data_IF_084618795725
#
_entry.id   IF_084618795725
#
_cell.length_a   1.000
_cell.length_b   1.000
_cell.length_c   1.000
_cell.angle_alpha   90.00
_cell.angle_beta   90.00
_cell.angle_gamma   90.00
#
_symmetry.space_group_name_H-M   'P 1'
#
loop_
_entity.id
_entity.type
_entity.pdbx_description
1 polymer ?
#
# COMPACT_ATOMS: atom_id res chain seq x y z
N UNK A 1 -24.94 -15.90 -2.39
CA UNK A 1 -23.39 -15.58 -2.20
C UNK A 1 -22.96 -16.95 -1.14
N UNK A 2 -22.05 -17.78 -2.00
CA UNK A 2 -21.15 -18.69 -1.00
C UNK A 2 -20.69 -18.21 0.11
N UNK A 3 -20.80 -18.77 1.11
CA UNK A 3 -20.69 -17.81 2.30
C UNK A 3 -19.05 -18.52 2.55
N UNK A 4 -18.30 -19.09 1.87
CA UNK A 4 -16.65 -19.65 2.04
C UNK A 4 -16.18 -19.28 1.15
N UNK A 5 -16.68 -18.52 -0.12
CA UNK A 5 -16.06 -17.53 -0.86
C UNK A 5 -15.90 -16.46 -0.78
N UNK A 6 -16.70 -15.71 0.03
CA UNK A 6 -16.31 -14.38 1.18
C UNK A 6 -15.47 -14.95 2.35
N UNK A 7 -15.90 -15.77 3.10
CA UNK A 7 -14.33 -16.11 3.87
C UNK A 7 -13.11 -16.22 3.43
N UNK A 8 -12.91 -17.14 2.21
CA UNK A 8 -11.77 -16.89 1.40
C UNK A 8 -11.03 -15.96 0.98
N UNK A 9 -11.88 -14.86 0.57
CA UNK A 9 -11.24 -13.94 0.04
C UNK A 9 -11.20 -12.89 1.34
N UNK A 10 -11.83 -13.10 2.22
CA UNK A 10 -10.90 -12.05 3.49
C UNK A 10 -10.06 -12.97 4.08
N UNK A 11 -10.00 -13.96 4.27
CA UNK A 11 -8.39 -14.72 4.99
C UNK A 11 -7.29 -14.62 4.14
N UNK A 12 -7.81 -14.63 2.72
CA UNK A 12 -6.46 -14.49 1.46
C UNK A 12 -6.09 -12.69 1.78
N UNK A 13 -6.60 -12.02 2.16
CA UNK A 13 -6.40 -10.64 2.05
C UNK A 13 -5.87 -10.38 3.24
N UNK A 14 -6.51 -10.68 4.62
CA UNK A 14 -5.52 -10.75 6.23
C UNK A 14 -4.04 -11.12 5.56
N UNK A 15 -4.02 -12.39 5.20
CA UNK A 15 -2.86 -12.89 5.13
C UNK A 15 -1.74 -12.05 4.37
N UNK A 16 -2.89 -11.84 2.92
CA UNK A 16 -1.54 -10.54 2.20
C UNK A 16 -0.92 -9.59 3.27
N UNK A 17 -1.91 -8.63 3.89
CA UNK A 17 -1.80 -7.65 4.89
C UNK A 17 -0.53 -7.79 5.82
N UNK A 18 -0.60 -9.43 6.37
CA UNK A 18 0.41 -9.73 7.47
C UNK A 18 1.74 -9.71 6.68
N UNK A 19 1.65 -10.19 5.38
CA UNK A 19 2.95 -10.89 4.83
C UNK A 19 3.86 -9.57 4.48
N UNK A 20 3.06 -8.42 4.24
CA UNK A 20 3.40 -6.58 3.71
C UNK A 20 3.86 -6.39 4.91
N UNK A 21 2.99 -6.39 6.16
CA UNK A 21 3.63 -5.95 7.38
C UNK A 21 5.03 -6.38 7.85
N UNK A 22 4.85 -7.52 7.70
CA UNK A 22 6.16 -8.49 8.33
C UNK A 22 7.48 -8.13 7.22
N UNK A 23 7.39 -7.57 5.93
CA UNK A 23 7.95 -7.55 5.06
C UNK A 23 8.93 -6.15 5.58
N UNK A 24 7.77 -5.22 5.22
CA UNK A 24 8.20 -3.83 5.79
C UNK A 24 8.40 -3.74 7.47
N UNK A 25 8.43 -4.57 8.25
CA UNK A 25 9.30 -4.48 9.65
C UNK A 25 10.91 -5.30 9.57
N UNK A 26 11.16 -6.03 8.44
CA UNK A 26 12.49 -6.84 8.69
C UNK A 26 12.86 -6.44 7.35
N UNK A 27 12.48 -5.39 6.73
CA UNK A 27 13.69 -4.92 5.39
C UNK A 27 14.23 -3.59 5.79
N UNK A 28 15.54 -3.33 6.03
CA UNK A 28 16.05 -1.79 5.05
C UNK A 28 15.36 -1.13 4.60
N UNK A 29 15.93 0.17 4.49
CA UNK A 29 15.32 0.80 3.42
C UNK A 29 16.63 0.82 2.00
N UNK A 30 15.20 1.03 0.71
CA UNK A 30 16.57 0.90 -0.42
C UNK A 30 17.04 2.50 -0.48
N UNK A 31 18.25 2.92 -1.21
CA UNK A 31 18.41 3.94 -1.14
C UNK A 31 17.38 5.32 -1.98
N UNK A 32 16.70 4.84 -2.65
CA UNK A 32 15.74 5.91 -2.99
C UNK A 32 14.50 6.33 -1.77
N UNK A 33 14.06 5.01 -1.16
CA UNK A 33 13.77 5.23 -0.07
C UNK A 33 13.41 5.97 1.33
N UNK A 34 15.46 6.00 1.22
CA UNK A 34 16.09 6.77 2.52
C UNK A 34 15.64 8.04 1.81
N UNK A 35 15.99 8.61 0.29
CA UNK A 35 16.34 9.92 -0.18
C UNK A 35 14.58 10.32 -0.06
N UNK A 36 13.84 9.99 -0.28
CA UNK A 36 12.40 10.11 -0.02
C UNK A 36 11.82 10.25 1.47
N UNK A 37 12.47 9.50 2.18
CA UNK A 37 12.45 10.20 3.32
C UNK A 37 12.96 11.14 4.33
N UNK A 38 14.12 11.71 3.35
CA UNK A 38 15.20 12.95 3.43
C UNK A 38 14.08 14.00 3.26
N UNK A 39 13.50 14.27 2.39
CA UNK A 39 12.39 14.73 1.71
C UNK A 39 10.97 15.04 2.63
N UNK A 40 10.82 14.29 3.44
CA UNK A 40 10.08 13.97 4.82
C UNK A 40 10.06 14.69 5.67
N UNK A 41 11.47 15.22 5.82
CA UNK A 41 12.50 16.01 7.09
C UNK A 41 12.35 17.58 6.69
N UNK A 42 12.14 17.48 5.49
CA UNK A 42 12.10 18.98 4.95
C UNK A 42 11.50 19.37 3.39
N UNK A 43 10.32 19.24 4.25
CA UNK A 43 8.78 19.31 2.89
C UNK A 43 8.81 20.30 2.36
N UNK A 44 8.79 20.59 1.21
CA UNK A 44 9.08 21.39 -0.14
C UNK A 44 7.45 20.91 -0.76
N UNK A 45 7.38 22.06 -1.77
CA UNK A 45 5.70 22.05 -2.44
C UNK A 45 6.62 21.54 -4.35
N UNK A 46 7.56 21.53 -4.07
CA UNK A 46 8.39 20.43 -5.55
C UNK A 46 9.67 20.06 -4.86
N UNK A 47 10.18 19.08 -5.42
CA UNK A 47 11.91 18.48 -5.29
C UNK A 47 12.48 18.10 -7.12
N UNK A 48 13.44 18.59 -6.95
CA UNK A 48 13.73 18.62 -8.73
C UNK A 48 13.43 17.19 -9.57
N UNK A 49 13.68 16.10 -8.79
CA UNK A 49 12.71 14.74 -9.15
C UNK A 49 11.18 14.52 -9.52
N UNK A 50 11.06 15.03 -8.33
CA UNK A 50 9.67 14.43 -8.33
C UNK A 50 8.69 15.44 -7.27
N UNK A 51 7.53 15.21 -7.17
CA UNK A 51 6.41 15.90 -6.80
C UNK A 51 6.17 15.21 -4.95
N UNK A 52 5.51 16.44 -4.70
CA UNK A 52 5.75 16.16 -2.96
C UNK A 52 4.90 15.30 -2.55
N UNK A 53 3.75 14.33 -3.22
CA UNK A 53 2.90 13.52 -2.49
C UNK A 53 3.70 12.26 -1.86
N UNK A 54 4.90 11.48 -2.25
CA UNK A 54 5.52 10.70 -1.40
C UNK A 54 6.00 11.31 -0.01
N UNK A 55 6.49 12.21 -0.32
CA UNK A 55 7.24 13.00 1.07
C UNK A 55 6.17 13.72 1.99
N UNK A 56 5.01 13.82 1.31
CA UNK A 56 3.90 14.66 2.42
C UNK A 56 2.91 12.99 2.93
N UNK A 57 2.98 11.89 1.95
CA UNK A 57 2.58 10.77 2.57
C UNK A 57 3.63 10.02 4.06
N UNK A 58 4.92 9.74 3.61
CA UNK A 58 5.62 9.67 4.37
C UNK A 58 5.90 10.45 5.83
N UNK A 59 5.84 11.63 5.69
CA UNK A 59 5.56 12.53 6.77
C UNK A 59 4.12 12.25 7.66
N UNK A 60 3.56 11.74 7.18
CA UNK A 60 1.95 11.81 8.07
C UNK A 60 2.05 10.76 8.89
N UNK A 61 2.81 9.60 7.83
CA UNK A 61 2.86 8.25 8.89
C UNK A 61 4.37 7.79 9.77
N UNK A 62 5.23 8.79 9.47
CA UNK A 62 6.41 8.48 10.44
C UNK A 62 6.63 9.58 11.24
N UNK A 63 5.86 10.31 11.55
CA UNK A 63 6.46 11.37 12.93
C UNK A 63 5.75 10.49 14.17
N UNK A 64 6.33 10.59 15.00
CA UNK A 64 7.96 11.53 14.95
C UNK A 64 9.04 10.72 15.05
N UNK A 65 9.22 9.60 14.06
CA UNK A 65 10.10 8.63 14.29
C UNK A 65 10.32 7.91 12.43
N UNK A 66 11.57 8.20 11.92
CA UNK A 66 11.74 7.94 10.60
C UNK A 66 12.46 6.62 10.94
N UNK A 67 11.22 5.60 10.98
CA UNK A 67 11.98 4.35 11.05
C UNK A 67 11.91 3.40 9.38
N UNK A 68 12.08 2.72 9.52
CA UNK A 68 12.10 1.78 7.61
C UNK A 68 10.40 1.59 7.75
N UNK A 69 9.69 0.86 8.66
CA UNK A 69 8.45 0.46 8.88
C UNK A 69 7.28 1.67 8.89
N UNK A 70 7.92 3.07 9.00
CA UNK A 70 7.29 4.06 9.41
C UNK A 70 6.93 4.59 8.35
N UNK A 71 8.22 4.58 7.34
CA UNK A 71 8.50 5.65 5.77
C UNK A 71 7.46 4.25 5.26
N UNK A 72 7.21 3.08 5.32
CA UNK A 72 6.46 2.34 4.40
C UNK A 72 4.87 2.17 4.23
N UNK A 73 4.45 2.50 5.57
CA UNK A 73 3.17 1.81 6.00
C UNK A 73 2.51 2.51 5.49
N UNK A 74 2.68 3.75 5.14
CA UNK A 74 1.75 4.73 3.89
C UNK A 74 0.98 4.08 2.53
N UNK A 75 2.18 3.62 2.15
CA UNK A 75 2.00 2.61 1.04
C UNK A 75 1.49 1.74 1.04
N UNK A 76 1.53 0.63 2.49
CA UNK A 76 0.37 -0.43 2.78
C UNK A 76 -1.05 -0.01 2.48
N UNK A 77 -1.07 1.03 3.62
CA UNK A 77 -2.65 1.79 3.93
C UNK A 77 -3.70 1.53 2.53
N UNK A 78 -2.42 2.51 2.02
CA UNK A 78 -2.84 3.58 0.25
C UNK A 78 -3.42 1.47 -0.51
N UNK A 79 -2.46 0.99 -0.31
CA UNK A 79 -3.27 -0.56 -0.77
C UNK A 79 -4.16 -1.13 -0.30
N UNK A 80 -4.65 -1.26 0.78
CA UNK A 80 -5.87 -1.78 1.46
C UNK A 80 -6.57 -1.02 1.06
N UNK A 81 -6.66 0.77 0.98
CA UNK A 81 -7.69 1.06 0.95
C UNK A 81 -8.22 1.50 -0.84
N UNK A 82 -7.26 0.60 -1.48
CA UNK A 82 -7.33 0.93 -2.72
C UNK A 82 -7.88 -0.73 -3.36
N UNK A 83 -7.63 -1.77 -2.72
CA UNK A 83 -8.35 -3.10 -2.73
C UNK A 83 -9.54 -2.80 -2.36
N UNK A 84 -10.32 -1.88 -0.90
CA UNK A 84 -11.29 -2.22 -0.45
C UNK A 84 -11.99 -1.35 -1.58
N UNK A 85 -11.72 -0.12 -2.15
CA UNK A 85 -12.55 0.15 -2.80
C UNK A 85 -12.27 -0.58 -4.18
N UNK A 86 -11.51 -1.20 -4.98
CA UNK A 86 -12.09 -1.74 -6.12
C UNK A 86 -13.57 -3.11 -5.56
N UNK A 87 -13.32 -3.23 -4.93
CA UNK A 87 -14.16 -4.56 -4.22
C UNK A 87 -15.63 -3.72 -3.86
N UNK A 88 -16.20 -2.57 -3.22
CA UNK A 88 -17.12 -2.14 -3.50
C UNK A 88 -17.40 -1.52 -4.84
N UNK A 89 -16.87 -1.15 -5.49
CA UNK A 89 -16.76 -0.53 -6.85
C UNK A 89 -17.21 -1.79 -7.82
N UNK A 90 -16.69 -2.87 -7.84
CA UNK A 90 -17.16 -3.82 -8.24
C UNK A 90 -18.04 -4.69 -7.69
N UNK A 91 -18.97 -4.45 -6.62
CA UNK A 91 -19.72 -4.79 -5.98
C UNK A 91 -21.04 -3.97 -6.43
N UNK A 92 -20.73 -2.59 -6.73
CA UNK A 92 -21.80 -1.57 -6.83
C UNK A 92 -22.36 -1.69 -8.12
N UNK A 93 -21.65 -1.95 -9.32
CA UNK A 93 -21.90 -1.81 -10.62
C UNK A 93 -22.18 -2.68 -11.52
N UNK A 94 -21.59 -3.91 -10.79
CA UNK A 94 -21.62 -5.69 -11.67
C UNK A 94 -22.44 -6.63 -10.08
N UNK A 95 -21.30 -7.17 -9.51
CA UNK A 95 -22.35 -8.64 -8.42
C UNK A 95 -20.82 -8.29 -6.94
N UNK A 96 -21.06 -8.89 -6.56
CA UNK A 96 -20.14 -9.46 -5.36
C UNK A 96 -18.71 -10.19 -5.59
N UNK A 97 -19.27 -11.46 -6.60
CA UNK A 97 -18.43 -12.21 -7.30
C UNK A 97 -17.14 -11.20 -8.09
N UNK A 98 -18.01 -10.71 -8.50
CA UNK A 98 -17.08 -9.53 -9.84
C UNK A 98 -16.14 -8.61 -8.54
N UNK A 99 -16.23 -8.06 -7.73
CA UNK A 99 -15.87 -7.16 -6.69
C UNK A 99 -14.59 -8.09 -5.90
N UNK A 100 -15.29 -9.18 -5.42
CA UNK A 100 -14.10 -10.07 -4.70
C UNK A 100 -12.31 -10.22 -5.94
N UNK A 101 -13.22 -10.55 -6.99
CA UNK A 101 -12.66 -11.09 -8.41
C UNK A 101 -11.48 -9.78 -9.02
N UNK A 102 -11.98 -8.82 -8.66
CA UNK A 102 -11.07 -7.50 -8.86
C UNK A 102 -10.17 -7.44 -7.83
N UNK A 103 -10.82 -7.39 -6.81
CA UNK A 103 -9.33 -7.29 -5.63
C UNK A 103 -8.66 -8.07 -5.34
N UNK A 104 -9.45 -9.22 -5.64
CA UNK A 104 -7.95 -10.39 -5.50
C UNK A 104 -7.07 -10.12 -6.94
N UNK A 105 -7.32 -9.91 -8.41
CA UNK A 105 -6.48 -9.93 -9.32
C UNK A 105 -5.76 -8.44 -9.00
N UNK A 106 -6.01 -7.18 -8.19
CA UNK A 106 -5.30 -6.11 -8.06
C UNK A 106 -4.21 -6.46 -7.17
N UNK A 107 -4.50 -7.86 -5.69
CA UNK A 107 -3.52 -8.20 -4.99
C UNK A 107 -2.55 -8.87 -5.60
N UNK A 108 -2.54 -9.88 -6.98
CA UNK A 108 -2.43 -10.71 -7.55
C UNK A 108 -1.14 -9.89 -8.41
N UNK A 109 -1.03 -8.95 -8.74
CA UNK A 109 -0.35 -8.42 -9.81
C UNK A 109 0.97 -8.03 -8.62
N UNK A 110 1.53 -8.37 -9.29
CA UNK A 110 3.40 -8.66 -8.73
C UNK A 110 3.75 -6.85 -8.51
N UNK A 111 3.46 -5.81 -9.64
CA UNK A 111 4.19 -4.49 -9.55
C UNK A 111 3.02 -4.08 -8.56
N UNK A 112 1.90 -4.02 -8.40
CA UNK A 112 0.95 -3.78 -6.79
C UNK A 112 1.59 -4.21 -6.20
N UNK A 113 1.67 -5.20 -5.85
CA UNK A 113 2.60 -5.88 -4.56
C UNK A 113 3.86 -5.08 -4.00
N UNK A 114 4.73 -5.09 -5.10
CA UNK A 114 6.22 -4.18 -5.21
C UNK A 114 5.76 -2.56 -4.70
N UNK A 115 4.95 -1.68 -5.39
CA UNK A 115 4.57 -0.61 -4.86
C UNK A 115 3.46 -0.53 -3.64
N UNK A 116 3.27 -1.63 -3.24
CA UNK A 116 2.98 -1.48 -1.73
C UNK A 116 3.37 -1.78 -0.78
N UNK A 117 4.29 -2.13 -0.50
CA UNK A 117 5.67 -2.77 0.26
C UNK A 117 6.55 -1.67 0.00
N UNK A 118 7.03 -0.86 -0.89
CA UNK A 118 8.81 -0.28 -1.19
C UNK A 118 7.42 1.05 -1.79
N UNK A 119 7.99 2.44 -1.16
CA UNK A 119 7.69 3.58 -0.96
C UNK A 119 8.18 4.32 -1.90
N UNK A 120 8.48 4.06 -3.24
CA UNK A 120 8.78 4.80 -4.18
C UNK A 120 7.92 5.52 -5.29
N UNK A 121 8.28 6.87 -5.96
CA UNK A 121 7.26 7.18 -6.68
C UNK A 121 7.25 7.05 -8.48
N UNK A 122 7.85 5.71 -8.76
CA UNK A 122 8.65 4.72 -10.05
C UNK A 122 7.72 3.75 -10.21
#
# INVERSE_FOLDING_TARGET
MNNISFKLFITISIVLIIIRLFFISNTILIDDEAYYAMYAKHLDWGYIDHGPVVAFLIKIFSYPFLTSFNVRIGAVICSIILAISLFFFGKKYFNTETGISLSLLLSANLLFHTNSTILTPD
#
